data_IF_936758433020
#
_entry.id   IF_936758433020
#
_cell.length_a   1.000
_cell.length_b   1.000
_cell.length_c   1.000
_cell.angle_alpha   90.00
_cell.angle_beta   90.00
_cell.angle_gamma   90.00
#
_symmetry.space_group_name_H-M   'P 1'
#
loop_
_entity.id
_entity.type
_entity.pdbx_description
1 polymer ?
#
# COMPACT_ATOMS: atom_id res chain seq x y z
N UNK A 1 -14.61 -5.63 -30.61
CA UNK A 1 -14.25 -5.76 -29.83
C UNK A 1 -14.94 -5.40 -28.89
N UNK A 2 -14.83 -5.80 -27.55
CA UNK A 2 -15.67 -5.18 -26.37
C UNK A 2 -15.05 -3.60 -26.33
N UNK A 3 -13.87 -3.25 -25.92
CA UNK A 3 -13.32 -2.09 -26.24
C UNK A 3 -14.51 -0.84 -27.29
N UNK A 4 -14.28 -1.71 -28.34
CA UNK A 4 -15.41 -1.12 -29.68
C UNK A 4 -16.81 -0.72 -29.29
N UNK A 5 -17.32 -1.51 -28.49
CA UNK A 5 -18.96 -1.55 -28.24
C UNK A 5 -18.66 0.01 -26.77
N UNK A 6 -17.94 -0.19 -26.37
CA UNK A 6 -17.84 0.94 -25.39
C UNK A 6 -17.57 2.32 -26.09
N UNK A 7 -16.69 2.40 -26.94
CA UNK A 7 -16.81 3.61 -27.56
C UNK A 7 -18.35 4.22 -28.42
N UNK A 8 -18.79 3.30 -28.66
CA UNK A 8 -20.05 3.11 -29.61
C UNK A 8 -20.96 3.60 -28.65
N UNK A 9 -21.18 3.10 -27.60
CA UNK A 9 -21.83 3.72 -26.09
C UNK A 9 -21.89 5.07 -25.37
N UNK A 10 -20.73 5.69 -26.40
CA UNK A 10 -20.16 6.77 -25.58
C UNK A 10 -18.96 6.81 -24.68
N UNK A 11 -18.78 6.04 -24.15
CA UNK A 11 -16.91 6.16 -23.57
C UNK A 11 -16.22 6.21 -23.69
N UNK A 12 -15.09 7.12 -23.31
CA UNK A 12 -14.13 7.31 -24.17
C UNK A 12 -12.82 6.96 -23.50
N UNK A 13 -12.00 6.50 -23.96
CA UNK A 13 -10.32 5.61 -23.80
C UNK A 13 -9.66 6.89 -22.61
N UNK A 14 -9.69 6.78 -21.15
CA UNK A 14 -8.94 7.32 -20.23
C UNK A 14 -7.47 7.30 -20.42
N UNK A 15 -7.17 5.42 -19.87
CA UNK A 15 -5.91 5.54 -19.68
C UNK A 15 -5.89 3.61 -20.26
N UNK A 16 -4.71 3.31 -20.50
CA UNK A 16 -4.56 1.82 -20.98
C UNK A 16 -3.17 1.78 -20.81
N UNK A 17 -2.87 0.75 -19.65
CA UNK A 17 -1.51 -0.14 -19.53
C UNK A 17 -1.17 -1.61 -19.60
N UNK A 18 -0.10 -1.89 -19.85
CA UNK A 18 0.17 -2.85 -19.92
C UNK A 18 1.35 -3.88 -18.93
N UNK A 19 0.95 -4.71 -18.24
CA UNK A 19 1.68 -5.36 -17.14
C UNK A 19 2.06 -6.70 -17.23
N UNK A 20 3.35 -7.34 -18.31
CA UNK A 20 3.51 -8.80 -18.38
C UNK A 20 2.70 -8.89 -20.00
N UNK A 21 2.08 -9.70 -19.89
CA UNK A 21 1.28 -9.45 -21.33
C UNK A 21 -0.12 -9.70 -21.18
N UNK A 22 -0.63 -8.54 -19.80
CA UNK A 22 -1.89 -8.37 -19.52
C UNK A 22 -2.05 -7.21 -19.46
N UNK A 23 -3.43 -6.53 -20.37
CA UNK A 23 -3.61 -5.14 -20.79
C UNK A 23 -4.63 -4.60 -19.70
N UNK A 24 -5.07 -3.54 -19.09
CA UNK A 24 -5.36 -3.09 -18.63
C UNK A 24 -6.31 -1.57 -18.67
N UNK A 25 -7.32 -1.42 -19.31
CA UNK A 25 -7.96 -0.22 -19.88
C UNK A 25 -8.87 0.30 -19.16
N UNK A 26 -8.91 1.46 -18.98
CA UNK A 26 -9.68 2.23 -17.96
C UNK A 26 -10.75 3.17 -19.45
N UNK A 27 -12.06 3.20 -19.39
CA UNK A 27 -13.23 3.97 -19.67
C UNK A 27 -13.56 4.80 -18.87
N UNK A 28 -14.73 6.20 -19.15
CA UNK A 28 -15.04 6.82 -18.60
C UNK A 28 -16.27 7.57 -19.72
N UNK A 29 -17.49 7.59 -18.54
CA UNK A 29 -18.59 8.69 -18.93
C UNK A 29 -18.63 9.77 -18.37
N UNK A 30 -19.43 10.91 -18.18
CA UNK A 30 -19.26 11.97 -17.43
C UNK A 30 -19.76 11.47 -15.48
N UNK A 31 -20.45 9.97 -15.84
CA UNK A 31 -21.12 9.20 -14.53
C UNK A 31 -20.60 8.01 -14.24
N UNK A 32 -19.61 7.64 -14.93
CA UNK A 32 -19.21 6.19 -14.83
C UNK A 32 -17.71 6.06 -15.36
N UNK A 33 -17.32 5.02 -14.50
CA UNK A 33 -15.78 4.75 -14.67
C UNK A 33 -16.21 3.08 -15.28
N UNK A 34 -15.32 2.45 -16.28
CA UNK A 34 -15.26 0.82 -16.87
C UNK A 34 -13.44 0.63 -16.62
N UNK A 35 -13.19 -0.40 -16.06
CA UNK A 35 -11.90 -0.66 -15.84
C UNK A 35 -12.34 -1.96 -16.72
N UNK A 36 -11.73 -2.79 -17.42
CA UNK A 36 -11.53 -3.86 -18.24
C UNK A 36 -10.22 -4.21 -18.39
N UNK A 37 -9.87 -5.45 -17.90
CA UNK A 37 -8.52 -6.04 -17.69
C UNK A 37 -8.70 -6.93 -18.48
N UNK A 38 -7.59 -7.32 -19.61
CA UNK A 38 -7.66 -8.79 -20.67
C UNK A 38 -5.97 -9.37 -19.48
N UNK A 39 -6.71 -10.16 -18.81
CA UNK A 39 -5.55 -10.95 -18.00
C UNK A 39 -4.89 -12.32 -19.03
N UNK A 40 -4.10 -12.48 -19.91
CA UNK A 40 -3.78 -13.07 -20.99
C UNK A 40 -2.97 -14.49 -20.34
N UNK A 41 -2.52 -14.25 -18.71
CA UNK A 41 -1.98 -15.39 -18.33
C UNK A 41 -2.53 -16.40 -17.69
N UNK A 42 -4.06 -15.83 -17.62
CA UNK A 42 -5.03 -17.10 -17.01
C UNK A 42 -6.42 -16.81 -17.69
N UNK A 43 -6.43 -16.60 -19.12
CA UNK A 43 -7.46 -16.36 -20.24
C UNK A 43 -8.92 -15.82 -19.61
N UNK A 44 -8.16 -14.79 -18.61
CA UNK A 44 -9.87 -13.76 -18.28
C UNK A 44 -9.73 -12.48 -18.61
N UNK A 45 -11.27 -12.59 -19.17
CA UNK A 45 -11.79 -10.92 -19.18
C UNK A 45 -12.49 -10.60 -17.71
N UNK A 46 -12.24 -9.16 -17.23
CA UNK A 46 -12.72 -8.70 -16.15
C UNK A 46 -13.16 -7.53 -16.18
N UNK A 47 -14.40 -6.94 -15.82
CA UNK A 47 -15.34 -5.51 -16.47
C UNK A 47 -15.92 -5.98 -15.07
N UNK A 48 -15.35 -4.09 -14.30
CA UNK A 48 -15.59 -3.33 -13.59
C UNK A 48 -16.20 -2.02 -13.86
N UNK A 49 -17.35 -2.02 -13.10
CA UNK A 49 -18.08 -0.48 -13.16
C UNK A 49 -18.19 0.18 -11.77
N UNK A 50 -17.66 1.70 -12.02
CA UNK A 50 -17.95 2.45 -11.19
C UNK A 50 -18.16 3.76 -11.17
N UNK A 51 -19.13 4.72 -9.83
CA UNK A 51 -19.39 5.67 -9.92
C UNK A 51 -18.40 6.70 -10.25
N UNK A 52 -18.28 7.85 -10.60
CA UNK A 52 -17.90 9.14 -10.71
C UNK A 52 -18.52 9.70 -9.58
N UNK A 53 -19.34 9.39 -9.50
CA UNK A 53 -20.33 10.05 -7.76
C UNK A 53 -19.25 10.14 -7.01
N UNK A 54 -18.88 9.40 -6.79
CA UNK A 54 -18.23 8.95 -5.36
C UNK A 54 -16.39 8.84 -5.75
N UNK A 55 -16.22 8.03 -6.91
CA UNK A 55 -14.56 7.59 -7.12
C UNK A 55 -13.92 8.91 -7.80
N UNK A 56 -12.94 8.88 -7.56
CA UNK A 56 -11.83 9.74 -8.65
C UNK A 56 -11.40 8.84 -9.53
N UNK A 57 -10.39 9.79 -10.42
CA UNK A 57 -10.12 9.40 -12.01
C UNK A 57 -7.95 9.09 -11.21
N UNK A 58 -7.55 8.14 -11.34
CA UNK A 58 -5.44 8.09 -11.14
C UNK A 58 -5.40 9.30 -12.29
N UNK A 59 -4.61 10.63 -11.64
CA UNK A 59 -3.80 11.53 -12.29
C UNK A 59 -2.89 10.11 -13.58
N UNK A 60 -2.71 11.11 -15.27
CA UNK A 60 -1.87 10.48 -15.77
C UNK A 60 -0.79 11.14 -16.01
N UNK A 61 0.52 10.61 -16.40
CA UNK A 61 1.49 11.21 -16.20
C UNK A 61 1.75 12.12 -17.24
N UNK A 62 1.08 12.85 -17.84
CA UNK A 62 0.73 14.05 -18.63
C UNK A 62 0.97 14.99 -18.28
N UNK A 63 -0.01 14.93 -16.64
CA UNK A 63 -1.03 16.22 -16.21
C UNK A 63 -0.15 16.04 -14.93
N UNK A 64 0.88 15.23 -14.71
CA UNK A 64 2.15 15.26 -13.41
C UNK A 64 2.93 15.89 -13.47
N UNK A 65 2.89 17.41 -13.88
CA UNK A 65 3.69 18.75 -13.91
C UNK A 65 3.99 18.92 -12.21
N UNK A 66 5.43 18.77 -11.71
CA UNK A 66 5.92 19.45 -10.24
C UNK A 66 7.36 20.28 -10.23
N UNK A 67 7.05 20.70 -9.55
CA UNK A 67 8.87 22.25 -9.28
C UNK A 67 9.86 21.15 -8.16
N UNK A 68 11.05 20.62 -8.23
CA UNK A 68 11.53 20.09 -7.30
C UNK A 68 11.74 21.13 -5.78
N UNK A 69 11.62 21.19 -5.03
CA UNK A 69 11.69 21.94 -3.88
C UNK A 69 12.61 21.50 -2.88
N UNK A 70 12.31 20.09 -2.13
CA UNK A 70 13.06 19.62 -1.43
C UNK A 70 13.97 18.05 -1.41
N UNK A 71 14.62 17.70 -0.41
CA UNK A 71 15.47 16.40 -0.28
C UNK A 71 14.11 15.22 -0.52
N UNK A 72 14.49 14.36 -1.29
CA UNK A 72 13.28 13.37 -1.15
C UNK A 72 13.86 12.40 -0.29
N UNK A 73 12.47 11.59 0.34
CA UNK A 73 13.37 10.63 1.69
C UNK A 73 12.49 9.49 1.01
N UNK A 74 12.59 8.07 1.38
CA UNK A 74 11.53 7.14 2.03
C UNK A 74 12.08 6.34 3.30
N UNK A 75 10.74 6.53 4.24
CA UNK A 75 11.07 5.97 5.45
C UNK A 75 9.94 5.01 5.77
N UNK A 76 10.51 4.44 6.25
CA UNK A 76 9.93 3.19 6.86
C UNK A 76 9.54 3.32 8.70
N UNK A 77 8.39 3.70 8.44
CA UNK A 77 7.86 3.85 10.18
C UNK A 77 8.51 3.03 11.34
N UNK A 78 8.66 3.29 12.66
CA UNK A 78 9.31 2.36 13.47
C UNK A 78 7.78 1.79 14.09
N UNK A 79 7.86 1.08 14.44
CA UNK A 79 7.02 0.01 15.40
C UNK A 79 7.27 0.10 16.93
N UNK A 80 6.19 0.57 17.54
CA UNK A 80 6.36 0.28 18.87
C UNK A 80 6.51 -1.26 19.77
N UNK A 81 7.54 -1.31 20.55
CA UNK A 81 7.80 -2.62 21.23
C UNK A 81 7.23 -3.32 21.80
N UNK A 82 5.97 -2.04 22.62
CA UNK A 82 4.97 -1.84 23.77
C UNK A 82 3.54 -2.89 23.60
N UNK A 83 3.84 -3.67 23.21
CA UNK A 83 2.88 -5.00 23.17
C UNK A 83 1.87 -5.30 22.29
N UNK A 84 2.24 -5.05 21.33
CA UNK A 84 1.15 -5.33 19.86
C UNK A 84 2.17 -5.53 18.87
N UNK A 85 1.80 -6.73 18.00
CA UNK A 85 2.89 -6.69 16.69
C UNK A 85 2.38 -5.79 15.95
N UNK A 86 3.48 -5.23 15.94
CA UNK A 86 3.99 -3.77 14.68
C UNK A 86 2.34 -2.83 14.14
N UNK A 87 2.22 -2.54 12.85
CA UNK A 87 2.10 -1.81 12.77
C UNK A 87 2.46 -1.41 10.85
N UNK A 88 2.44 -1.26 10.12
CA UNK A 88 2.90 -1.40 8.64
C UNK A 88 2.68 0.29 8.04
N UNK A 89 3.42 1.41 8.00
CA UNK A 89 3.53 2.50 7.46
C UNK A 89 4.64 2.79 6.97
N UNK A 90 4.69 3.45 5.49
CA UNK A 90 5.52 3.71 4.78
C UNK A 90 5.45 5.64 4.05
N UNK A 91 6.51 5.68 4.07
CA UNK A 91 6.39 7.51 4.26
C UNK A 91 7.44 7.74 3.00
N UNK A 92 7.17 8.19 1.82
CA UNK A 92 7.49 9.28 1.01
C UNK A 92 7.64 10.37 0.75
N UNK A 93 8.57 11.22 1.08
CA UNK A 93 8.73 12.60 0.93
C UNK A 93 9.08 12.89 -0.52
N UNK A 94 8.18 13.46 -1.31
CA UNK A 94 8.84 13.49 -2.50
C UNK A 94 9.33 15.04 -3.16
N UNK A 95 9.97 14.86 -4.18
CA UNK A 95 10.75 15.87 -4.92
C UNK A 95 10.14 17.44 -4.89
N UNK A 96 8.58 17.17 -4.63
CA UNK A 96 7.90 18.45 -4.58
C UNK A 96 7.71 18.90 -2.73
N UNK A 97 7.93 18.35 -1.88
CA UNK A 97 8.30 18.15 -0.97
C UNK A 97 6.63 18.07 -0.08
N UNK A 98 5.59 17.74 -0.89
CA UNK A 98 4.48 16.47 -0.32
C UNK A 98 4.94 15.39 -0.26
N UNK A 99 3.77 14.54 0.05
CA UNK A 99 4.30 13.26 1.05
C UNK A 99 3.56 12.24 0.04
N UNK A 100 3.98 11.23 0.14
CA UNK A 100 2.76 9.66 -0.43
C UNK A 100 2.96 8.57 0.97
N UNK A 101 2.32 8.26 1.26
CA UNK A 101 1.96 7.34 2.54
C UNK A 101 1.23 5.96 1.86
N UNK A 102 2.34 4.84 2.51
CA UNK A 102 1.41 3.34 2.57
C UNK A 102 0.85 2.94 3.87
N UNK A 103 -0.03 2.91 3.88
CA UNK A 103 -1.22 2.50 5.39
C UNK A 103 -0.53 3.24 6.76
N UNK A 104 -0.55 3.36 7.83
CA UNK A 104 -0.83 4.50 8.83
C UNK A 104 0.13 3.76 10.07
N UNK A 105 -0.13 2.01 10.03
CA UNK A 105 -0.02 1.44 11.16
C UNK A 105 -0.87 1.05 12.09
N UNK A 106 -0.78 0.66 13.66
CA UNK A 106 -2.07 0.47 14.44
C UNK A 106 -2.67 1.63 14.52
N UNK A 107 -4.20 1.72 15.13
CA UNK A 107 -5.35 2.29 15.25
C UNK A 107 -5.17 2.32 17.17
N UNK A 108 -5.25 3.42 17.66
CA UNK A 108 -5.72 3.67 19.00
C UNK A 108 -6.73 2.96 19.30
N UNK A 109 -7.33 1.83 20.44
CA UNK A 109 -8.48 1.37 20.75
C UNK A 109 -9.54 0.94 20.01
N UNK A 110 -9.83 0.38 19.04
CA UNK A 110 -10.79 0.08 18.63
C UNK A 110 -11.59 -1.20 18.45
N UNK A 111 -11.15 -1.98 19.43
CA UNK A 111 -11.74 -3.44 19.30
C UNK A 111 -11.36 -4.41 21.11
N UNK A 112 -12.27 -4.42 21.38
CA UNK A 112 -12.02 -4.37 22.71
C UNK A 112 -11.18 -5.93 23.27
N UNK A 113 -10.49 -6.45 22.08
CA UNK A 113 -9.61 -7.23 22.39
C UNK A 113 -7.77 -7.17 21.86
N UNK A 114 -7.56 -5.77 21.38
CA UNK A 114 -6.10 -5.42 20.74
C UNK A 114 -6.35 -4.02 21.05
N UNK A 115 -6.07 -3.93 22.77
CA UNK A 115 -5.43 -2.53 22.89
C UNK A 115 -4.05 -1.86 22.17
N UNK A 116 -4.37 -0.86 21.30
CA UNK A 116 -2.66 -0.04 21.50
C UNK A 116 -2.23 -0.11 22.86
N UNK A 117 -1.28 -0.79 23.31
CA UNK A 117 -0.36 -0.22 24.80
C UNK A 117 0.56 0.71 24.20
N UNK A 118 0.66 1.70 24.66
CA UNK A 118 1.67 2.57 23.91
C UNK A 118 1.43 3.65 23.10
N UNK A 119 2.15 4.33 22.57
CA UNK A 119 2.18 5.77 21.58
C UNK A 119 1.34 5.20 20.25
N UNK A 120 -0.02 5.90 20.17
CA UNK A 120 -0.71 5.53 19.07
C UNK A 120 0.33 5.93 17.37
N UNK A 121 -0.25 5.34 16.40
CA UNK A 121 0.39 5.11 15.40
C UNK A 121 0.40 6.68 14.72
N UNK A 122 -0.79 7.10 14.80
CA UNK A 122 -1.20 8.82 14.44
C UNK A 122 0.09 9.40 15.40
N UNK A 123 -0.12 9.63 16.48
CA UNK A 123 1.06 10.75 17.23
C UNK A 123 2.72 10.32 16.26
N UNK A 124 3.09 9.15 16.42
CA UNK A 124 4.23 8.63 15.64
C UNK A 124 4.18 9.25 14.02
N UNK A 125 3.37 8.84 13.31
CA UNK A 125 3.34 9.27 11.82
C UNK A 125 3.47 10.98 11.98
N UNK A 126 2.36 12.04 12.96
CA UNK A 126 2.53 12.95 12.47
C UNK A 126 3.52 13.77 13.04
N UNK A 127 4.53 12.97 14.17
CA UNK A 127 5.66 13.35 14.67
C UNK A 127 6.36 13.85 13.06
N UNK A 128 6.55 12.27 13.00
CA UNK A 128 7.70 11.81 11.53
C UNK A 128 7.05 12.84 10.87
N UNK A 129 6.15 13.12 10.20
CA UNK A 129 5.68 13.88 8.88
C UNK A 129 6.16 15.33 9.23
N UNK A 130 6.14 15.72 10.64
CA UNK A 130 6.41 17.33 10.65
C UNK A 130 7.91 17.25 10.96
N UNK A 131 8.76 16.54 11.00
CA UNK A 131 10.62 15.81 11.03
C UNK A 131 10.89 15.83 9.82
N UNK A 132 9.96 15.61 8.79
CA UNK A 132 10.55 15.64 7.50
C UNK A 132 10.09 16.85 6.56
N UNK A 133 8.78 17.03 6.79
CA UNK A 133 8.61 17.72 6.15
C UNK A 133 9.27 19.60 6.14
N UNK A 134 9.54 19.86 4.60
CA UNK A 134 10.09 21.95 4.85
C UNK A 134 9.15 22.94 5.28
N UNK A 135 7.78 22.63 5.56
CA UNK A 135 6.97 23.29 6.39
C UNK A 135 6.07 22.61 7.09
N UNK A 136 6.52 22.39 8.81
CA UNK A 136 5.78 21.56 9.27
C UNK A 136 4.31 22.16 9.86
N UNK A 137 4.10 23.14 9.36
CA UNK A 137 2.45 23.61 9.74
C UNK A 137 1.83 23.67 8.31
N UNK A 138 2.30 22.74 7.37
CA UNK A 138 1.58 23.05 5.76
C UNK A 138 2.02 21.65 5.69
N UNK A 139 1.80 20.20 5.97
CA UNK A 139 1.77 19.05 5.14
C UNK A 139 1.07 18.86 4.63
N UNK A 140 1.62 18.70 3.21
CA UNK A 140 0.76 18.31 2.09
C UNK A 140 1.29 16.40 1.85
N UNK A 141 -0.12 15.68 2.08
CA UNK A 141 -0.23 14.94 1.31
C UNK A 141 -0.86 14.20 0.25
N UNK A 142 -0.31 13.88 -0.61
CA UNK A 142 -0.54 14.13 -2.39
C UNK A 142 -1.41 12.94 -2.45
N UNK A 143 -1.08 11.64 -1.94
CA UNK A 143 -1.87 10.30 -1.81
C UNK A 143 -1.24 9.51 -0.66
N UNK A 144 -2.27 8.75 -0.17
CA UNK A 144 -2.41 7.81 0.59
C UNK A 144 -3.28 6.81 0.42
N UNK A 145 -2.31 5.76 0.21
CA UNK A 145 -2.77 4.41 -0.07
C UNK A 145 -3.14 3.45 1.21
N UNK A 146 -4.07 3.13 1.26
CA UNK A 146 -4.86 2.00 2.63
C UNK A 146 -4.84 1.01 1.75
N UNK A 147 -4.11 0.08 2.00
CA UNK A 147 -3.43 -1.07 1.37
C UNK A 147 -4.67 -2.47 1.89
N UNK A 148 -5.58 -2.27 2.97
CA UNK A 148 -6.79 -2.80 3.36
C UNK A 148 -7.35 -2.48 4.51
N UNK A 149 -8.34 -2.78 5.06
CA UNK A 149 -9.10 -1.82 6.38
C UNK A 149 -8.88 -2.99 8.02
N UNK A 150 -7.66 -3.63 8.04
CA UNK A 150 -6.75 -4.00 9.38
C UNK A 150 -6.82 -2.76 10.00
N UNK A 151 -7.04 -2.82 11.26
CA UNK A 151 -6.65 -1.85 12.19
C UNK A 151 -4.87 -1.54 12.15
N UNK A 152 -3.50 -2.37 11.96
CA UNK A 152 -2.43 -2.19 11.93
C UNK A 152 -1.99 -1.62 10.42
N UNK A 153 -2.87 -1.35 10.03
CA UNK A 153 -2.96 -0.57 8.00
C UNK A 153 -3.60 0.56 7.91
N UNK A 154 -4.96 0.22 8.13
CA UNK A 154 -6.09 1.48 8.34
C UNK A 154 -5.96 2.42 9.58
N UNK A 155 -5.00 2.04 10.85
CA UNK A 155 -5.04 2.49 12.21
C UNK A 155 -5.12 4.03 12.07
N UNK A 156 -3.81 4.70 11.54
CA UNK A 156 -3.53 5.89 11.83
C UNK A 156 -4.37 6.69 11.18
N UNK A 157 -4.63 6.46 9.71
CA UNK A 157 -5.32 7.14 9.01
C UNK A 157 -6.78 7.05 9.61
N UNK A 158 -7.35 6.28 10.11
CA UNK A 158 -8.99 6.51 10.76
C UNK A 158 -8.98 7.32 12.16
N UNK A 159 -7.74 7.21 13.16
CA UNK A 159 -7.72 7.94 13.81
C UNK A 159 -7.35 9.18 13.95
N UNK A 160 -6.81 9.88 12.57
CA UNK A 160 -6.63 11.12 12.13
C UNK A 160 -8.17 11.89 12.00
N UNK A 161 -9.12 10.90 11.79
CA UNK A 161 -9.90 11.87 11.79
C UNK A 161 -10.74 12.09 13.26
N UNK A 162 -10.31 11.30 14.18
CA UNK A 162 -10.56 11.90 15.63
C UNK A 162 -9.49 12.95 16.17
N UNK A 163 -8.80 13.20 15.64
CA UNK A 163 -7.80 14.40 16.18
C UNK A 163 -7.37 15.54 14.75
N UNK A 164 -8.44 16.64 15.89
CA UNK A 164 -8.70 17.99 15.04
C UNK A 164 -7.34 19.16 15.54
N UNK A 165 -6.64 18.62 16.27
CA UNK A 165 -5.22 19.09 16.60
C UNK A 165 -4.31 18.89 15.43
N UNK A 166 -4.10 17.71 14.77
CA UNK A 166 -3.35 17.23 13.83
C UNK A 166 -3.77 18.34 12.22
N UNK A 167 -5.08 17.20 11.90
CA UNK A 167 -5.91 17.68 10.62
C UNK A 167 -5.74 19.01 10.48
N UNK A 168 -5.75 19.84 11.32
CA UNK A 168 -5.22 21.27 11.04
C UNK A 168 -3.64 21.49 10.17
N UNK A 169 -2.73 20.95 10.47
CA UNK A 169 -1.88 21.16 9.60
C UNK A 169 -1.87 19.82 8.32
N UNK A 170 -2.27 19.10 8.30
CA UNK A 170 -2.74 18.07 7.21
C UNK A 170 -3.29 18.63 5.96
N UNK A 171 -3.13 18.48 4.77
CA UNK A 171 -3.79 18.49 3.62
C UNK A 171 -3.97 17.24 3.02
N UNK A 172 -4.85 16.35 3.00
CA UNK A 172 -4.40 14.87 2.25
C UNK A 172 -5.66 15.13 1.01
N UNK A 173 -4.97 15.07 -0.42
CA UNK A 173 -5.10 15.26 -1.46
C UNK A 173 -5.96 13.90 -1.99
N UNK A 174 -5.26 13.19 -1.97
CA UNK A 174 -6.11 12.03 -2.52
C UNK A 174 -5.52 10.84 -1.91
N UNK A 175 -7.33 9.71 -1.24
CA UNK A 175 -6.70 8.75 -0.85
C UNK A 175 -7.65 7.84 -1.82
N UNK A 176 -6.30 6.37 -1.63
CA UNK A 176 -6.38 5.28 -2.42
C UNK A 176 -6.66 4.03 -1.84
N UNK A 177 -8.23 3.50 -1.98
CA UNK A 177 -8.04 2.13 -1.23
C UNK A 177 -8.95 1.02 -2.42
N UNK A 178 -9.13 -0.23 -1.60
CA UNK A 178 -10.10 -0.81 -2.59
C UNK A 178 -10.61 -2.03 -1.29
N UNK A 179 -11.95 -1.62 -1.28
CA UNK A 179 -12.52 -2.12 0.01
C UNK A 179 -13.65 -3.21 -0.73
N UNK A 180 -13.38 -5.03 -0.60
CA UNK A 180 -14.54 -5.32 -0.49
C UNK A 180 -16.03 -5.62 0.00
N UNK A 181 -16.97 -5.88 -0.71
CA UNK A 181 -18.12 -5.78 -0.04
C UNK A 181 -18.29 -6.35 0.76
N UNK A 182 -18.83 -6.76 1.92
CA UNK A 182 -19.33 -8.11 3.40
C UNK A 182 -20.44 -9.10 2.66
N UNK A 183 -21.11 -8.75 1.33
CA UNK A 183 -21.34 -10.06 0.66
C UNK A 183 -20.35 -11.01 -0.19
N UNK A 184 -19.26 -10.17 -0.67
CA UNK A 184 -18.15 -11.16 -0.93
C UNK A 184 -16.64 -12.01 -0.06
N UNK A 185 -16.76 -11.58 1.12
CA UNK A 185 -16.35 -11.81 2.35
C UNK A 185 -16.65 -13.43 2.63
N UNK A 186 -16.28 -13.96 2.88
CA UNK A 186 -16.18 -15.72 3.07
C UNK A 186 -16.93 -15.75 4.88
N UNK A 187 -16.08 -14.81 6.01
CA UNK A 187 -15.90 -15.27 6.96
C UNK A 187 -17.24 -14.33 7.60
N UNK A 188 -17.93 -13.31 6.87
CA UNK A 188 -18.82 -12.00 7.47
C UNK A 188 -18.34 -11.79 8.68
N UNK A 189 -17.44 -11.63 9.37
CA UNK A 189 -17.45 -11.38 11.02
C UNK A 189 -17.10 -10.40 11.25
N UNK A 190 -16.70 -10.02 10.50
CA UNK A 190 -16.51 -7.98 10.93
C UNK A 190 -17.00 -7.29 10.38
N UNK A 191 -18.47 -7.29 10.19
CA UNK A 191 -19.27 -6.19 9.30
C UNK A 191 -18.80 -4.50 10.18
N UNK A 192 -18.11 -4.52 11.20
CA UNK A 192 -17.77 -3.19 12.00
C UNK A 192 -16.47 -2.69 11.04
N UNK A 193 -15.57 -3.09 10.70
CA UNK A 193 -14.35 -2.64 10.39
C UNK A 193 -14.63 -2.07 8.89
N UNK A 194 -15.96 -2.53 8.28
CA UNK A 194 -16.21 -1.76 6.72
C UNK A 194 -16.94 -0.51 6.88
N UNK A 195 -17.13 0.09 8.32
CA UNK A 195 -17.34 0.96 8.56
C UNK A 195 -16.88 2.63 8.90
N UNK A 196 -15.17 1.75 9.29
CA UNK A 196 -14.62 2.76 9.61
C UNK A 196 -13.50 3.67 8.30
N UNK A 197 -13.16 2.89 7.25
CA UNK A 197 -13.27 3.94 6.12
C UNK A 197 -14.18 5.41 6.09
N UNK A 198 -15.58 4.38 5.72
CA UNK A 198 -16.70 5.59 5.60
C UNK A 198 -16.50 6.71 6.42
N UNK A 199 -16.40 6.36 8.36
CA UNK A 199 -16.90 7.38 8.68
C UNK A 199 -15.61 8.15 8.93
N UNK A 200 -14.25 7.57 8.63
CA UNK A 200 -12.72 8.42 8.95
C UNK A 200 -12.85 9.32 7.42
N UNK A 201 -13.58 9.08 6.18
CA UNK A 201 -13.40 9.67 5.75
C UNK A 201 -14.38 11.22 5.58
N UNK A 202 -16.20 10.26 6.05
CA UNK A 202 -16.80 11.40 6.47
C UNK A 202 -16.21 12.73 7.25
N UNK A 203 -15.65 12.30 8.10
CA UNK A 203 -15.19 13.36 9.46
C UNK A 203 -13.93 14.02 8.30
N UNK A 204 -13.03 13.31 7.95
CA UNK A 204 -12.35 14.03 7.19
C UNK A 204 -12.70 15.24 6.30
N UNK A 205 -14.54 14.88 5.56
CA UNK A 205 -14.52 15.81 4.72
C UNK A 205 -13.84 15.15 3.18
N UNK A 206 -13.53 14.34 3.44
CA UNK A 206 -12.72 13.47 1.95
C UNK A 206 -14.45 12.84 0.98
N UNK A 207 -14.68 13.74 0.06
CA UNK A 207 -15.97 13.00 -0.26
C UNK A 207 -15.79 11.87 -1.83
N UNK A 208 -14.20 12.29 -2.20
CA UNK A 208 -13.93 11.19 -3.44
C UNK A 208 -12.85 10.66 -2.79
N UNK A 209 -12.79 9.26 -3.43
CA UNK A 209 -11.33 8.46 -3.44
C UNK A 209 -11.19 7.98 -4.52
N UNK A 210 -9.73 7.50 -4.71
CA UNK A 210 -9.80 6.71 -5.91
C UNK A 210 -10.11 5.14 -5.69
N UNK A 211 -10.40 4.40 -6.23
CA UNK A 211 -10.73 2.68 -6.21
C UNK A 211 -9.58 2.09 -6.53
N UNK A 212 -8.85 1.65 -6.11
CA UNK A 212 -7.24 0.72 -6.53
C UNK A 212 -8.03 -0.27 -7.48
N UNK A 213 -7.86 -0.50 -8.37
CA UNK A 213 -7.90 -1.83 -9.36
C UNK A 213 -6.64 -1.96 -10.00
N UNK A 214 -6.13 -3.45 -10.02
CA UNK A 214 -4.79 -3.88 -11.09
C UNK A 214 -4.45 -3.36 -12.24
N UNK A 215 -3.32 -3.22 -12.83
CA UNK A 215 -3.10 -1.62 -14.01
C UNK A 215 -3.08 -1.04 -13.86
N UNK A 216 -3.93 0.07 -12.78
CA UNK A 216 -3.89 1.39 -12.38
C UNK A 216 -3.07 1.40 -12.28
N UNK A 217 -1.83 3.27 -13.07
CA UNK A 217 -0.59 3.74 -12.80
C UNK A 217 -0.81 5.25 -12.65
N UNK A 218 -0.16 5.73 -11.29
CA UNK A 218 -0.74 6.98 -10.52
C UNK A 218 1.24 7.63 -10.48
N UNK A 219 1.06 8.79 -10.56
CA UNK A 219 1.95 9.66 -10.79
C UNK A 219 2.09 10.94 -9.57
N UNK A 220 3.00 10.67 -8.71
CA UNK A 220 3.01 11.92 -8.04
C UNK A 220 4.79 12.34 -7.65
N UNK A 221 4.55 13.68 -8.38
CA UNK A 221 5.96 13.99 -8.36
C UNK A 221 6.88 13.06 -9.14
N UNK A 222 7.88 13.00 -8.59
CA UNK A 222 9.23 11.56 -9.07
C UNK A 222 8.91 10.41 -8.07
N UNK A 223 7.80 10.02 -7.78
CA UNK A 223 7.08 8.59 -7.26
C UNK A 223 6.18 7.64 -8.57
N UNK A 224 6.44 6.56 -9.10
CA UNK A 224 5.23 6.16 -9.82
C UNK A 224 4.91 4.99 -9.10
N UNK A 225 3.39 4.51 -8.92
CA UNK A 225 3.21 3.76 -8.15
C UNK A 225 1.90 2.61 -9.06
N UNK A 226 2.15 1.60 -9.10
CA UNK A 226 1.47 0.75 -10.07
C UNK A 226 0.68 -0.19 -8.88
N UNK A 227 -0.42 -0.61 -9.10
CA UNK A 227 -1.07 -1.62 -8.41
C UNK A 227 -1.46 -2.48 -9.63
N UNK A 228 -0.46 -3.92 -8.66
CA UNK A 228 -0.32 -5.27 -9.08
C UNK A 228 -1.66 -6.26 -8.42
N UNK A 229 -2.37 -5.73 -7.80
CA UNK A 229 -3.19 -6.69 -7.32
C UNK A 229 -3.97 -6.28 -5.91
N UNK A 230 -5.07 -6.12 -5.69
CA UNK A 230 -6.55 -6.28 -5.01
C UNK A 230 -7.35 -7.36 -5.13
N UNK A 231 -8.82 -7.09 -3.67
CA UNK A 231 -9.75 -8.34 -4.09
C UNK A 231 -9.92 -8.37 -5.27
N UNK A 232 -10.19 -7.90 -6.77
CA UNK A 232 -10.56 -7.96 -7.87
C UNK A 232 -10.59 -9.23 -8.88
N UNK A 233 -8.95 -9.23 -8.08
CA UNK A 233 -8.59 -10.92 -8.96
C UNK A 233 -8.74 -12.00 -8.28
N UNK A 234 -8.86 -11.48 -6.78
CA UNK A 234 -9.32 -13.21 -6.06
C UNK A 234 -11.14 -13.36 -6.47
N UNK A 235 -11.67 -12.49 -6.84
CA UNK A 235 -13.56 -12.57 -7.12
C UNK A 235 -13.43 -13.38 -8.53
N UNK A 236 -14.14 -14.13 -9.40
CA UNK A 236 -15.82 -14.51 -8.16
C UNK A 236 -15.42 -15.11 -7.15
N UNK A 237 -14.63 -16.17 -7.05
CA UNK A 237 -14.18 -16.72 -5.14
C UNK A 237 -14.77 -16.00 -3.97
N UNK A 238 -15.09 -16.54 -2.79
CA UNK A 238 -14.94 -15.54 -1.83
C UNK A 238 -13.74 -15.21 -1.38
N UNK A 239 -13.49 -14.24 -0.85
CA UNK A 239 -12.65 -13.40 0.34
C UNK A 239 -12.75 -13.98 1.76
N UNK A 240 -11.43 -15.18 1.93
CA UNK A 240 -11.43 -15.41 2.83
C UNK A 240 -10.95 -15.07 4.24
N UNK A 241 -10.65 -13.45 4.04
CA UNK A 241 -10.03 -13.07 4.84
C UNK A 241 -9.90 -11.63 4.17
N UNK A 242 -9.48 -10.58 5.08
CA UNK A 242 -9.36 -8.50 4.36
C UNK A 242 -8.05 -8.62 3.90
N UNK A 243 -6.80 -9.83 4.45
CA UNK A 243 -5.74 -9.76 4.05
C UNK A 243 -5.94 -10.06 2.44
N UNK A 244 -6.27 -11.38 1.74
CA UNK A 244 -6.35 -11.21 0.74
C UNK A 244 -7.20 -9.97 -0.33
N UNK A 245 -7.67 -9.23 0.77
CA UNK A 245 -8.27 -8.20 -0.22
C UNK A 245 -6.46 -7.09 -0.49
N UNK A 246 -5.51 -7.20 -0.10
CA UNK A 246 -4.68 -6.29 0.34
C UNK A 246 -4.31 -5.88 -1.07
N UNK A 247 -4.29 -4.37 -1.49
CA UNK A 247 -3.41 -3.87 -2.71
C UNK A 247 -2.15 -4.39 -2.81
N UNK A 248 -1.73 -5.03 -3.57
CA UNK A 248 -0.77 -5.36 -3.96
C UNK A 248 0.66 -3.87 -5.14
N UNK A 249 1.11 -3.13 -4.80
CA UNK A 249 1.93 -2.33 -5.66
C UNK A 249 3.09 -2.64 -6.10
N UNK A 250 3.74 -2.00 -7.01
CA UNK A 250 5.07 -1.59 -7.32
C UNK A 250 5.57 -0.36 -7.14
N UNK A 251 6.22 0.38 -6.71
CA UNK A 251 6.52 1.73 -6.21
C UNK A 251 8.04 1.72 -6.79
N UNK A 252 8.29 2.91 -8.08
CA UNK A 252 9.14 3.38 -8.69
C UNK A 252 9.50 4.63 -8.01
N UNK A 253 10.77 4.76 -7.64
CA UNK A 253 11.08 6.19 -6.71
C UNK A 253 12.77 5.55 -6.31
N UNK A 254 13.31 6.64 -6.39
CA UNK A 254 14.59 7.71 -6.04
C UNK A 254 15.83 6.38 -6.83
N UNK A 255 15.24 5.73 -8.40
CA UNK A 255 15.94 4.67 -9.27
C UNK A 255 16.27 3.84 -8.80
N UNK A 256 14.82 2.94 -7.65
CA UNK A 256 14.58 1.55 -7.60
C UNK A 256 12.92 1.33 -7.81
N UNK A 257 13.04 0.11 -7.51
CA UNK A 257 11.18 -0.56 -7.62
C UNK A 257 11.63 -1.25 -6.17
N UNK A 258 10.33 -0.81 -5.67
CA UNK A 258 10.08 -1.63 -4.50
C UNK A 258 8.66 -2.28 -4.57
N UNK A 259 8.58 -3.54 -4.14
CA UNK A 259 7.25 -4.30 -3.91
C UNK A 259 6.68 -4.60 -2.72
N UNK A 260 5.68 -3.72 -2.77
CA UNK A 260 4.88 -3.68 -1.50
C UNK A 260 3.61 -5.23 -1.72
N UNK A 261 3.32 -5.98 -0.72
CA UNK A 261 2.68 -7.40 -0.51
C UNK A 261 1.73 -6.92 0.35
N UNK A 262 1.61 -6.15 1.11
CA UNK A 262 0.89 -5.92 2.34
C UNK A 262 0.53 -7.10 3.13
N UNK A 263 -1.04 -7.54 3.18
CA UNK A 263 -1.11 -8.84 3.76
C UNK A 263 -1.18 -9.80 2.79
N UNK A 264 -0.85 -9.72 1.72
CA UNK A 264 -1.25 -10.85 0.50
C UNK A 264 -1.00 -12.23 1.36
N UNK A 265 -2.27 -13.07 1.14
CA UNK A 265 -1.91 -14.23 1.56
C UNK A 265 -2.22 -15.18 0.01
N UNK A 266 -2.69 -16.74 0.45
CA UNK A 266 -2.31 -18.02 -0.27
C UNK A 266 -2.98 -17.68 -2.16
N UNK A 267 -4.37 -17.29 -1.97
CA UNK A 267 -4.90 -16.85 -3.12
C UNK A 267 -4.94 -15.35 -3.92
N UNK A 268 -4.11 -14.43 -3.28
CA UNK A 268 -3.71 -12.95 -3.80
C UNK A 268 -2.47 -13.99 -4.54
N UNK A 269 -1.33 -14.39 -3.81
CA UNK A 269 0.21 -14.44 -4.07
C UNK A 269 -0.32 -15.07 -5.42
N UNK A 270 -0.96 -16.29 -5.01
CA UNK A 270 -1.05 -17.25 -6.74
C UNK A 270 -1.75 -16.55 -8.14
N UNK A 271 -2.63 -15.65 -7.73
CA UNK A 271 -3.18 -14.57 -8.49
C UNK A 271 -1.83 -13.75 -9.15
N UNK A 272 -1.16 -13.24 -8.44
CA UNK A 272 -0.13 -11.92 -8.25
C UNK A 272 1.03 -13.27 -9.57
N UNK A 273 1.44 -14.62 -9.22
CA UNK A 273 2.76 -15.14 -9.67
C UNK A 273 2.13 -15.62 -11.09
N UNK A 274 0.88 -16.06 -11.08
CA UNK A 274 0.10 -16.65 -12.68
C UNK A 274 0.23 -15.10 -13.38
N UNK A 275 -0.37 -13.82 -13.15
CA UNK A 275 -0.39 -12.45 -13.92
C UNK A 275 1.09 -11.95 -14.27
N UNK A 276 1.85 -12.00 -13.47
CA UNK A 276 3.38 -11.44 -13.40
C UNK A 276 4.03 -12.14 -13.64
N UNK A 277 4.58 -13.08 -12.76
CA UNK A 277 5.66 -13.90 -12.79
C UNK A 277 7.21 -13.05 -12.75
N UNK A 278 8.01 -13.10 -13.31
CA UNK A 278 9.15 -12.28 -13.67
C UNK A 278 8.96 -10.70 -13.28
N UNK A 279 8.17 -9.99 -13.99
CA UNK A 279 7.72 -8.40 -13.77
C UNK A 279 7.37 -8.49 -12.56
N UNK A 280 7.20 -9.29 -11.08
CA UNK A 280 7.41 -9.51 -9.91
C UNK A 280 8.76 -9.07 -9.42
N UNK A 281 9.91 -8.78 -10.07
CA UNK A 281 11.16 -8.64 -9.80
C UNK A 281 11.52 -7.06 -9.29
N UNK A 282 12.13 -6.75 -8.18
CA UNK A 282 12.10 -5.03 -7.29
C UNK A 282 13.43 -5.28 -6.74
N UNK A 283 13.96 -4.29 -6.53
CA UNK A 283 15.20 -3.62 -5.80
C UNK A 283 14.95 -4.07 -4.14
N UNK A 284 13.50 -3.82 -4.17
CA UNK A 284 12.90 -3.32 -2.86
C UNK A 284 11.75 -4.40 -2.21
N UNK A 285 11.92 -5.26 -1.77
CA UNK A 285 10.48 -6.06 -1.31
C UNK A 285 10.37 -5.18 0.59
N UNK A 286 9.32 -5.52 0.44
CA UNK A 286 8.45 -5.56 1.89
C UNK A 286 7.66 -7.08 2.09
N UNK A 287 8.59 -7.94 3.26
CA UNK A 287 8.28 -9.15 3.70
C UNK A 287 6.44 -8.78 3.67
N UNK A 288 5.78 -10.07 2.72
CA UNK A 288 4.07 -10.05 2.65
C UNK A 288 3.98 -10.20 4.05
N UNK A 289 2.73 -9.61 4.95
CA UNK A 289 1.54 -10.16 6.28
C UNK A 289 3.25 -10.10 7.21
N UNK A 290 3.89 -9.20 7.67
CA UNK A 290 4.91 -9.04 8.70
C UNK A 290 5.67 -9.95 8.56
N UNK A 291 5.41 -10.73 7.89
CA UNK A 291 6.47 -12.46 7.50
C UNK A 291 5.58 -13.35 8.05
N UNK A 292 4.46 -13.24 8.34
CA UNK A 292 3.56 -14.33 8.63
C UNK A 292 3.78 -15.63 8.44
N UNK A 293 3.72 -16.71 9.07
CA UNK A 293 3.59 -17.97 8.84
C UNK A 293 2.97 -18.91 7.59
N UNK A 294 1.58 -18.49 7.24
CA UNK A 294 0.77 -18.67 6.18
C UNK A 294 0.26 -18.09 5.02
N UNK A 295 1.14 -17.10 4.63
CA UNK A 295 1.50 -16.25 3.44
C UNK A 295 1.24 -16.92 2.30
N UNK A 296 1.56 -18.16 2.00
CA UNK A 296 2.19 -18.70 0.54
C UNK A 296 3.08 -17.84 -0.07
N UNK A 297 3.70 -16.89 0.43
CA UNK A 297 4.48 -15.62 -0.48
C UNK A 297 5.60 -15.99 -1.09
N UNK A 298 6.37 -17.14 -0.58
CA UNK A 298 7.75 -18.11 -1.00
C UNK A 298 7.04 -18.13 -2.65
N UNK A 299 6.24 -18.28 -3.32
CA UNK A 299 5.73 -18.44 -4.56
C UNK A 299 5.51 -16.99 -5.70
N UNK A 300 5.85 -15.96 -4.83
CA UNK A 300 6.19 -14.60 -5.43
C UNK A 300 7.54 -13.92 -5.18
N UNK A 301 8.29 -14.72 -3.81
CA UNK A 301 9.58 -14.33 -3.53
C UNK A 301 10.71 -14.73 -4.43
N UNK A 302 10.38 -15.94 -5.12
CA UNK A 302 10.88 -16.77 -5.93
C UNK A 302 11.87 -15.75 -6.94
N UNK A 303 10.60 -14.56 -7.44
CA UNK A 303 10.97 -13.96 -8.73
C UNK A 303 11.35 -12.12 -8.29
N UNK A 304 11.77 -12.12 -7.07
CA UNK A 304 12.51 -11.36 -6.33
C UNK A 304 13.83 -11.25 -6.20
N UNK A 305 14.86 -10.77 -7.01
CA UNK A 305 15.95 -10.80 -7.00
C UNK A 305 16.60 -8.89 -5.76
N UNK A 306 16.04 -8.64 -4.57
CA UNK A 306 16.12 -7.74 -3.73
C UNK A 306 17.71 -7.24 -3.56
N UNK A 307 17.39 -6.15 -3.57
CA UNK A 307 19.24 -5.77 -2.94
C UNK A 307 18.68 -5.29 -0.93
N UNK A 308 16.98 -4.98 -1.07
CA UNK A 308 16.83 -4.41 0.56
C UNK A 308 15.21 -5.42 0.48
N UNK A 309 15.31 -5.96 2.07
CA UNK A 309 14.07 -6.16 2.72
C UNK A 309 13.45 -5.10 3.52
N UNK A 310 12.65 -5.15 3.86
CA UNK A 310 11.85 -4.88 4.79
C UNK A 310 10.88 -5.66 5.42
N UNK A 311 11.29 -5.21 7.01
CA UNK A 311 10.27 -6.40 8.19
C UNK A 311 9.52 -5.21 8.61
N UNK A 312 8.76 -5.37 8.43
CA UNK A 312 6.91 -4.40 9.45
C UNK A 312 6.72 -5.27 10.93
N UNK A 313 8.14 -5.60 11.22
CA UNK A 313 7.74 -6.54 12.74
C UNK A 313 8.93 -5.65 13.48
N UNK A 314 8.25 -6.18 14.85
CA UNK A 314 9.33 -5.82 16.09
C UNK A 314 10.29 -6.38 16.41
N UNK A 315 11.51 -5.55 16.75
CA UNK A 315 12.78 -6.51 17.15
C UNK A 315 12.74 -7.50 17.92
N UNK A 316 11.95 -7.68 18.85
CA UNK A 316 11.64 -9.29 19.25
C UNK A 316 11.24 -10.41 18.68
N UNK A 317 10.33 -10.08 17.47
CA UNK A 317 10.11 -11.03 16.85
C UNK A 317 11.01 -11.62 15.99
N UNK A 318 11.60 -10.64 15.03
CA UNK A 318 13.05 -10.59 14.16
C UNK A 318 14.13 -11.60 15.40
N UNK A 319 14.08 -11.16 16.14
CA UNK A 319 15.26 -11.97 17.24
C UNK A 319 14.68 -13.25 18.17
N UNK A 320 13.41 -13.64 17.97
CA UNK A 320 12.78 -14.90 18.09
C UNK A 320 12.84 -15.42 16.92
N UNK A 321 13.08 -14.88 15.74
CA UNK A 321 12.57 -16.16 14.66
C UNK A 321 11.59 -17.16 14.32
N UNK A 322 10.90 -17.92 14.78
CA UNK A 322 9.67 -18.44 15.18
C UNK A 322 8.77 -18.69 16.05
N UNK A 323 8.17 -17.40 15.73
CA UNK A 323 7.18 -17.64 16.85
C UNK A 323 5.63 -17.59 15.29
N UNK A 324 4.65 -16.94 15.83
CA UNK A 324 3.91 -16.32 15.08
C UNK A 324 4.39 -15.71 13.71
N UNK A 325 5.34 -15.41 13.42
CA UNK A 325 5.88 -14.68 12.23
C UNK A 325 7.31 -15.44 11.63
N UNK A 326 7.09 -15.98 10.64
CA UNK A 326 7.99 -17.36 10.41
C UNK A 326 8.90 -16.52 9.73
N UNK A 327 9.72 -16.03 10.41
CA UNK A 327 11.65 -15.45 10.28
C UNK A 327 12.59 -15.90 9.35
N UNK A 328 12.89 -17.29 10.13
CA UNK A 328 13.78 -17.95 9.21
C UNK A 328 13.14 -18.89 8.21
N UNK A 329 12.32 -19.27 7.84
CA UNK A 329 11.85 -19.24 6.64
C UNK A 329 11.87 -18.43 5.59
N UNK A 330 11.01 -17.18 5.83
CA UNK A 330 11.23 -16.12 5.10
C UNK A 330 12.23 -15.73 4.84
N UNK A 331 13.30 -15.47 5.80
CA UNK A 331 15.00 -15.37 5.17
C UNK A 331 15.74 -16.62 4.02
N UNK A 332 14.96 -17.57 4.16
CA UNK A 332 15.72 -18.53 3.44
C UNK A 332 15.99 -18.12 1.71
N UNK A 333 14.63 -17.27 1.58
CA UNK A 333 14.11 -16.73 0.28
C UNK A 333 15.64 -15.60 -0.32
N UNK A 334 15.79 -14.64 0.84
CA UNK A 334 16.57 -13.95 0.70
C UNK A 334 17.82 -13.46 1.56
N UNK A 335 18.43 -14.82 1.74
CA UNK A 335 19.73 -15.05 2.31
C UNK A 335 21.07 -14.96 1.42
N UNK A 336 20.99 -14.15 0.31
CA UNK A 336 21.80 -14.00 -0.50
C UNK A 336 22.92 -13.22 -0.23
N UNK A 337 24.40 -13.12 -0.45
CA UNK A 337 25.07 -12.36 0.13
C UNK A 337 24.58 -10.78 -0.54
N UNK A 338 24.63 -9.68 0.42
CA UNK A 338 24.92 -8.61 -0.42
C UNK A 338 23.35 -7.84 -0.38
N UNK A 339 22.67 -8.78 0.50
CA UNK A 339 21.01 -8.32 0.46
C UNK A 339 20.99 -7.49 2.23
N UNK A 340 20.46 -6.32 2.12
CA UNK A 340 20.15 -5.89 3.48
C UNK A 340 18.43 -6.06 4.00
N UNK A 341 18.52 -6.14 5.21
CA UNK A 341 17.36 -6.54 6.16
C UNK A 341 17.26 -5.26 6.93
N UNK A 342 16.02 -4.74 6.95
CA UNK A 342 15.67 -3.50 7.54
C UNK A 342 14.16 -3.96 8.67
N UNK A 343 14.84 -3.65 9.46
CA UNK A 343 13.14 -4.54 10.82
C UNK A 343 12.46 -3.04 11.20
N UNK A 344 11.26 -2.91 11.06
CA UNK A 344 10.41 -1.64 11.92
C UNK A 344 10.75 -1.68 13.49
N UNK A 345 11.05 -2.27 14.29
CA UNK A 345 10.92 -1.95 15.44
C UNK A 345 10.64 -0.96 15.86
N UNK A 346 11.48 -0.27 16.95
CA UNK A 346 10.82 1.18 17.64
C UNK A 346 11.53 2.33 17.09
N UNK A 347 12.03 2.76 16.09
CA UNK A 347 12.60 3.74 15.53
C UNK A 347 12.34 3.40 14.05
N UNK A 348 12.17 4.60 13.31
CA UNK A 348 12.15 5.12 12.06
C UNK A 348 13.84 4.65 11.18
N UNK A 349 13.33 3.68 9.80
CA UNK A 349 14.33 3.65 9.33
C UNK A 349 14.25 4.66 7.91
N UNK A 350 15.08 5.49 7.10
CA UNK A 350 14.87 7.06 6.33
C UNK A 350 16.26 6.77 5.71
N UNK A 351 16.12 6.54 4.96
CA UNK A 351 16.89 7.10 2.80
C UNK A 351 16.51 7.96 2.96
N UNK A 352 18.09 8.99 2.76
CA UNK A 352 17.77 10.13 2.38
C UNK A 352 18.79 10.66 0.97
N UNK A 353 19.85 9.07 0.43
CA UNK A 353 20.53 9.20 -0.41
C UNK A 353 20.16 7.62 -1.07
N UNK A 354 19.88 8.16 -2.19
CA UNK A 354 19.50 6.85 -3.11
C UNK A 354 20.57 6.44 -3.89
N UNK A 355 21.92 7.17 -4.08
CA UNK A 355 22.84 6.94 -4.69
C UNK A 355 23.44 5.29 -3.72
N UNK A 356 23.45 4.90 -2.42
CA UNK A 356 23.32 4.47 -1.92
C UNK A 356 22.46 2.90 -1.35
N UNK A 357 21.35 4.19 -1.06
CA UNK A 357 20.38 3.57 -0.24
C UNK A 357 20.71 2.93 1.13
N UNK A 358 21.43 3.64 1.66
CA UNK A 358 21.86 3.29 2.97
C UNK A 358 21.31 4.28 3.76
N UNK A 359 20.56 3.95 5.10
CA UNK A 359 19.50 4.85 5.80
C UNK A 359 20.69 5.67 6.53
N UNK A 360 20.20 6.99 7.22
CA UNK A 360 20.55 7.94 7.16
C UNK A 360 20.31 8.00 8.88
N UNK A 361 18.75 7.84 9.24
CA UNK A 361 18.24 7.74 10.49
C UNK A 361 17.95 6.01 10.27
N UNK A 362 18.76 5.45 11.80
CA UNK A 362 18.09 4.02 12.01
C UNK A 362 18.43 3.95 13.71
N UNK A 363 18.08 3.27 14.97
CA UNK A 363 18.77 3.07 16.12
C UNK A 363 18.73 1.67 16.12
N UNK A 364 18.30 1.01 14.58
CA UNK A 364 18.61 -0.28 14.95
C UNK A 364 19.50 -0.91 13.78
N UNK A 365 20.42 -1.37 14.37
CA UNK A 365 21.46 -1.91 13.16
C UNK A 365 21.52 -3.78 13.46
N UNK A 366 21.00 -4.43 12.27
CA UNK A 366 21.33 -5.93 12.55
C UNK A 366 22.63 -6.64 12.96
N UNK A 367 22.71 -7.52 14.04
CA UNK A 367 23.42 -7.79 14.36
C UNK A 367 24.26 -8.84 13.45
#
# INVERSE_FOLDING_TARGET
TYTTELVKLGFQLYTINSIADNEFSTFITENQIINVMFLKNSSEIRIIEDSRETIELPGIKSENVYTAKGQPSFTMMGISDAGYPGGMSFIYKLADGTFFIIDGGMCANRTGSNECKGDPSINRLFKTLRELADDPDNIVISGWLITHIHNDHAGAFIDLAEHPEYTKYITIKQVIYSQPANSDMQDGNQPKRLTWMPDALKKLKITKTVKAHPGQVFFFADLKLTILGCHDLVKPDKISRHNNASIVSMVEFGGKKALFLADAEGASNEKLKTLYGPELDADIVQVAHHGYSNTNAGIVYQYVTPSIVLWPIQTSDWKSGDNVYNVSFNKTYFNKSGISHYVGGDANTTFENFSTWTPTRSNWKPS
#
